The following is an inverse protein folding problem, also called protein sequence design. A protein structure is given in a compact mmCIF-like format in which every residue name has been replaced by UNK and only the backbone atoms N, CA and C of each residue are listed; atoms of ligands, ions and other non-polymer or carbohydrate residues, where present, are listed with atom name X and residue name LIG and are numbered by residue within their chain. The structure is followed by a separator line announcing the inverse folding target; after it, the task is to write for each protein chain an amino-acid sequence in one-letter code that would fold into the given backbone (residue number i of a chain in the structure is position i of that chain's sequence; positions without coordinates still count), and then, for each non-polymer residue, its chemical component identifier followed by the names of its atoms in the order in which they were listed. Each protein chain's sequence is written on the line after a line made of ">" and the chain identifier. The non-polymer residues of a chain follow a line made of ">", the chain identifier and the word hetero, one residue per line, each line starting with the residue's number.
data_IF_413070750490
#
_entry.id   IF_413070750490
#
_cell.length_a   1.000
_cell.length_b   1.000
_cell.length_c   1.000
_cell.angle_alpha   90.00
_cell.angle_beta   90.00
_cell.angle_gamma   90.00
#
_symmetry.space_group_name_H-M   'P 1'
#
loop_
_entity.id
_entity.type
_entity.pdbx_description
1 polymer ?
#
# COMPACT_ATOMS: atom_id res chain seq x y z
N UNK A 1 -32.68 -6.26 31.94
CA UNK A 1 -31.90 -4.57 31.14
C UNK A 1 -31.96 -5.11 29.66
N UNK A 2 -32.51 -4.52 29.32
CA UNK A 2 -33.20 -4.54 27.54
C UNK A 2 -31.93 -3.60 26.92
N UNK A 3 -31.03 -4.19 26.83
CA UNK A 3 -29.51 -2.84 26.34
C UNK A 3 -29.91 -3.78 24.66
N UNK A 4 -30.00 -2.71 23.61
CA UNK A 4 -31.33 -2.36 22.65
C UNK A 4 -30.14 -2.78 21.69
N UNK A 5 -31.64 -3.86 20.62
CA UNK A 5 -30.62 -3.72 19.42
C UNK A 5 -30.34 -3.14 18.40
N UNK A 6 -30.70 -1.92 18.85
CA UNK A 6 -30.51 -0.41 17.79
C UNK A 6 -29.49 -0.31 18.05
N UNK A 7 -28.05 -0.59 18.73
CA UNK A 7 -27.00 -0.47 18.82
C UNK A 7 -26.22 -1.81 18.24
N UNK A 8 -26.77 -2.47 17.95
CA UNK A 8 -25.99 -3.89 17.19
C UNK A 8 -26.17 -3.25 15.66
N UNK A 9 -27.36 -3.32 15.39
CA UNK A 9 -27.66 -2.63 13.92
C UNK A 9 -27.17 -1.90 13.20
N UNK A 10 -26.88 -0.51 14.05
CA UNK A 10 -26.09 -0.03 13.27
C UNK A 10 -24.41 0.05 13.08
N UNK A 11 -24.13 -1.01 14.52
CA UNK A 11 -22.76 -1.46 14.11
C UNK A 11 -22.39 -2.80 13.04
N UNK A 12 -23.65 -3.22 12.50
CA UNK A 12 -24.01 -4.10 11.50
C UNK A 12 -23.47 -3.17 10.24
N UNK A 13 -24.06 -2.52 9.91
CA UNK A 13 -24.18 -1.55 9.19
C UNK A 13 -22.75 -1.35 8.43
N UNK A 14 -22.00 0.02 9.54
CA UNK A 14 -20.57 0.01 9.11
C UNK A 14 -19.85 -0.58 9.12
N UNK A 15 -19.99 -2.59 9.62
CA UNK A 15 -19.13 -3.59 9.18
C UNK A 15 -18.92 -3.49 7.79
N UNK A 16 -20.48 -3.57 7.24
CA UNK A 16 -20.59 -3.90 5.99
C UNK A 16 -20.14 -3.26 4.99
N UNK A 17 -20.03 -1.57 5.30
CA UNK A 17 -19.76 -0.45 4.33
C UNK A 17 -17.71 -0.84 4.20
N UNK A 18 -17.11 -1.84 5.00
CA UNK A 18 -15.69 -1.58 4.65
C UNK A 18 -15.68 -2.95 3.92
N UNK A 19 -15.90 -2.28 2.61
CA UNK A 19 -14.95 -2.56 1.46
C UNK A 19 -13.30 -3.29 1.83
N UNK A 20 -13.19 -4.39 1.24
CA UNK A 20 -12.10 -5.03 2.57
C UNK A 20 -11.13 -5.14 0.99
N UNK A 21 -10.28 -4.66 1.91
CA UNK A 21 -8.64 -3.89 1.01
C UNK A 21 -8.27 -5.48 1.57
N UNK A 22 -7.72 -6.29 0.22
CA UNK A 22 -7.04 -7.06 0.03
C UNK A 22 -5.66 -7.37 -0.45
N UNK A 23 -4.80 -6.81 0.58
CA UNK A 23 -3.30 -7.00 0.76
C UNK A 23 -3.13 -8.55 1.09
N UNK A 24 -1.65 -9.28 0.19
CA UNK A 24 -1.50 -10.48 0.02
C UNK A 24 -0.02 -10.24 -0.11
N UNK A 25 0.80 -10.94 1.32
CA UNK A 25 2.16 -10.89 1.13
C UNK A 25 2.57 -12.41 0.64
N UNK A 26 3.78 -12.27 -0.37
CA UNK A 26 4.22 -13.63 -1.05
C UNK A 26 5.77 -13.32 -1.18
N UNK A 27 6.43 -14.95 -1.52
CA UNK A 27 7.61 -14.58 -2.09
C UNK A 27 8.04 -14.89 -3.34
N UNK A 28 8.37 -14.36 -4.12
CA UNK A 28 8.25 -14.66 -5.36
C UNK A 28 9.83 -15.41 -5.82
N UNK A 29 9.45 -16.26 -6.22
CA UNK A 29 11.29 -17.21 -7.35
C UNK A 29 11.22 -16.35 -8.66
N UNK A 30 10.52 -17.03 -9.46
CA UNK A 30 10.91 -16.32 -11.03
C UNK A 30 9.33 -16.08 -11.55
N UNK A 31 8.41 -16.56 -11.52
CA UNK A 31 7.50 -15.27 -12.02
C UNK A 31 5.81 -16.23 -10.92
N UNK A 32 5.43 -15.04 -10.70
CA UNK A 32 3.87 -15.17 -10.13
C UNK A 32 2.59 -14.66 -10.55
N UNK A 33 1.72 -15.39 -10.70
CA UNK A 33 0.61 -14.62 -11.14
C UNK A 33 -0.91 -14.69 -10.47
N UNK A 34 -1.87 -13.38 -10.18
CA UNK A 34 -2.66 -13.77 -9.43
C UNK A 34 -4.12 -12.99 -9.74
N UNK A 35 -5.51 -13.39 -9.67
CA UNK A 35 -6.10 -13.15 -10.62
C UNK A 35 -7.27 -12.29 -9.59
N UNK A 36 -7.65 -11.07 -9.67
CA UNK A 36 -8.94 -10.39 -9.23
C UNK A 36 -9.86 -10.26 -10.12
N UNK A 37 -11.05 -10.52 -9.54
CA UNK A 37 -12.21 -10.63 -10.12
C UNK A 37 -13.34 -9.28 -10.15
N UNK A 38 -13.38 -8.70 -11.07
CA UNK A 38 -14.09 -7.74 -11.39
C UNK A 38 -15.42 -7.46 -11.50
N UNK A 39 -16.70 -7.48 -11.06
CA UNK A 39 -18.01 -7.72 -11.00
C UNK A 39 -18.77 -7.13 -12.04
N UNK A 40 -18.13 -5.36 -12.08
CA UNK A 40 -19.27 -4.45 -13.05
C UNK A 40 -17.87 -3.93 -13.91
N UNK A 41 -18.34 -3.59 -15.10
CA UNK A 41 -17.88 -2.71 -15.99
C UNK A 41 -17.88 -1.71 -15.76
N UNK A 42 -16.67 -0.72 -15.96
CA UNK A 42 -16.54 0.57 -16.20
C UNK A 42 -16.15 0.77 -13.98
N UNK A 43 -15.90 -0.28 -13.29
CA UNK A 43 -15.35 -0.28 -12.09
C UNK A 43 -13.89 0.80 -12.03
N UNK A 44 -13.36 1.14 -11.19
CA UNK A 44 -12.13 1.48 -11.23
C UNK A 44 -11.21 0.71 -10.11
N UNK A 45 -10.39 0.25 -10.60
CA UNK A 45 -9.31 -0.72 -9.81
C UNK A 45 -8.55 0.02 -9.68
N UNK A 46 -7.84 0.22 -8.26
CA UNK A 46 -6.71 0.06 -7.67
C UNK A 46 -5.79 -0.59 -7.17
N UNK A 47 -4.31 -0.48 -7.99
CA UNK A 47 -3.41 -1.77 -7.29
C UNK A 47 -1.99 -0.67 -6.95
N UNK A 48 -1.76 -1.48 -5.64
CA UNK A 48 -0.07 -1.51 -5.45
C UNK A 48 0.80 -2.19 -4.73
N UNK A 49 1.73 -2.38 -4.96
CA UNK A 49 2.69 -3.32 -4.62
C UNK A 49 3.92 -2.68 -4.57
N UNK A 50 4.58 -3.26 -3.62
CA UNK A 50 5.80 -2.82 -2.68
C UNK A 50 6.90 -4.32 -2.53
N UNK A 51 7.85 -4.31 -3.25
CA UNK A 51 9.28 -5.24 -2.78
C UNK A 51 9.77 -4.78 -1.51
N UNK A 52 9.86 -5.87 -0.78
CA UNK A 52 10.67 -5.54 0.84
C UNK A 52 11.84 -6.66 0.10
N UNK A 53 12.72 -5.79 0.08
CA UNK A 53 14.16 -6.19 0.52
C UNK A 53 14.56 -6.78 1.83
N UNK A 54 14.86 -7.63 2.10
CA UNK A 54 15.66 -8.39 3.14
C UNK A 54 16.81 -7.69 3.28
N UNK A 55 17.37 -6.39 4.33
CA UNK A 55 18.57 -5.87 4.25
C UNK A 55 19.57 -6.97 4.93
N UNK A 56 20.19 -7.52 3.61
CA UNK A 56 21.65 -8.21 3.78
C UNK A 56 22.41 -7.61 2.99
N UNK A 57 23.67 -6.90 3.66
CA UNK A 57 24.68 -6.41 3.45
C UNK A 57 25.40 -6.51 1.90
N UNK A 58 24.66 -7.33 1.25
CA UNK A 58 25.56 -8.07 0.22
C UNK A 58 24.54 -8.02 -0.98
N UNK A 59 22.71 -7.17 -0.89
CA UNK A 59 22.02 -6.87 -2.05
C UNK A 59 22.38 -4.99 -2.45
N UNK A 60 22.89 -5.35 -2.86
CA UNK A 60 23.35 -3.90 -3.16
C UNK A 60 22.24 -3.51 -4.68
N UNK A 61 21.84 -4.40 -5.13
CA UNK A 61 21.06 -4.15 -6.64
C UNK A 61 19.67 -3.24 -6.44
N UNK A 62 19.80 -2.52 -6.83
CA UNK A 62 18.30 -2.33 -7.66
C UNK A 62 17.51 -3.16 -8.21
N UNK A 63 17.46 -3.97 -8.85
CA UNK A 63 16.85 -4.94 -9.48
C UNK A 63 15.12 -4.95 -8.87
N UNK A 64 14.69 -4.07 -9.51
CA UNK A 64 13.21 -4.28 -9.45
C UNK A 64 12.47 -5.37 -9.86
N UNK A 65 11.11 -5.31 -10.06
CA UNK A 65 10.24 -6.60 -10.45
C UNK A 65 9.63 -5.90 -11.83
N UNK A 66 9.14 -6.44 -12.58
CA UNK A 66 8.59 -6.31 -13.80
C UNK A 66 7.25 -7.09 -13.43
N UNK A 67 6.00 -6.12 -13.71
CA UNK A 67 4.57 -6.68 -13.73
C UNK A 67 3.84 -6.05 -14.49
N UNK A 68 3.04 -7.38 -15.04
CA UNK A 68 2.09 -7.22 -16.52
C UNK A 68 0.70 -7.69 -15.69
N UNK A 69 -0.32 -6.43 -16.08
CA UNK A 69 -1.38 -6.70 -15.88
C UNK A 69 -2.71 -6.81 -17.40
N UNK A 70 -3.14 -7.99 -17.45
CA UNK A 70 -4.02 -8.54 -18.39
C UNK A 70 -5.39 -8.00 -17.69
N UNK A 71 -6.20 -8.08 -19.00
CA UNK A 71 -7.87 -8.29 -18.91
C UNK A 71 -8.26 -9.53 -19.03
N UNK A 72 -9.34 -9.40 -19.07
CA UNK A 72 -10.11 -11.13 -18.79
C UNK A 72 -9.90 -11.73 -20.49
N UNK A 73 -9.82 -10.60 -21.38
CA UNK A 73 -9.81 -11.17 -22.68
C UNK A 73 -8.16 -11.54 -23.13
N UNK A 74 -7.79 -11.23 -22.37
CA UNK A 74 -6.46 -11.18 -22.64
C UNK A 74 -5.48 -10.55 -23.05
N UNK A 75 -5.76 -9.15 -23.01
CA UNK A 75 -5.36 -7.60 -23.18
C UNK A 75 -4.17 -7.54 -22.29
N UNK A 76 -3.38 -6.77 -22.60
CA UNK A 76 -2.33 -6.29 -21.66
C UNK A 76 -3.14 -5.05 -21.41
N UNK A 77 -3.20 -4.47 -19.84
CA UNK A 77 -3.71 -3.14 -19.65
C UNK A 77 -2.96 -2.28 -19.25
N UNK A 78 -1.31 -2.58 -18.67
CA UNK A 78 -0.70 -1.89 -18.32
C UNK A 78 0.59 -2.97 -17.82
N UNK A 79 1.94 -2.64 -17.79
CA UNK A 79 3.01 -2.52 -18.19
C UNK A 79 4.09 -1.87 -17.59
N UNK A 80 4.70 -2.83 -16.19
CA UNK A 80 6.00 -2.25 -14.97
C UNK A 80 6.75 -2.67 -15.78
N UNK A 81 8.40 -2.02 -15.90
CA UNK A 81 9.62 -3.21 -16.06
C UNK A 81 10.53 -2.38 -14.74
N UNK A 82 11.14 -2.94 -14.34
CA UNK A 82 12.40 -2.80 -13.23
C UNK A 82 11.80 -1.91 -12.45
N UNK A 83 10.66 -2.01 -11.28
CA UNK A 83 9.79 -1.17 -10.37
C UNK A 83 9.93 -2.18 -8.93
N UNK A 84 10.32 -0.96 -7.57
CA UNK A 84 10.37 -1.57 -6.64
C UNK A 84 9.27 -1.36 -5.87
N UNK A 85 8.51 -0.06 -6.26
CA UNK A 85 7.28 -0.13 -5.59
C UNK A 85 6.17 1.07 -6.63
N UNK A 86 5.15 0.65 -6.41
CA UNK A 86 4.05 1.34 -7.92
C UNK A 86 2.67 1.68 -7.38
N UNK A 87 2.03 2.46 -7.54
CA UNK A 87 0.58 2.77 -7.04
C UNK A 87 0.43 2.93 -7.96
N UNK A 88 -1.19 2.29 -8.82
CA UNK A 88 -1.87 2.76 -9.92
C UNK A 88 -3.06 2.23 -10.00
N UNK A 89 -4.06 3.03 -11.00
CA UNK A 89 -5.39 2.91 -11.51
C UNK A 89 -5.93 2.48 -13.10
N UNK A 90 -6.91 1.60 -12.94
CA UNK A 90 -7.14 1.24 -14.30
C UNK A 90 -8.55 1.42 -13.91
N UNK A 91 -9.68 1.48 -15.55
CA UNK A 91 -10.78 1.21 -15.39
C UNK A 91 -10.54 0.02 -15.95
N UNK A 92 -11.69 -1.25 -15.34
CA UNK A 92 -11.96 -2.71 -16.01
C UNK A 92 -12.91 -2.05 -16.86
N UNK A 93 -12.28 -2.35 -18.59
CA UNK A 93 -13.44 -2.26 -19.66
C UNK A 93 -14.52 -3.95 -19.71
N UNK A 94 -13.78 -4.90 -19.06
CA UNK A 94 -14.65 -5.84 -19.11
C UNK A 94 -14.84 -6.51 -17.59
N UNK A 95 -15.83 -7.37 -17.55
CA UNK A 95 -15.98 -7.81 -16.53
C UNK A 95 -15.52 -8.96 -16.56
N UNK A 96 -14.52 -9.38 -15.11
CA UNK A 96 -13.85 -10.51 -15.18
C UNK A 96 -12.86 -10.67 -14.02
N UNK A 97 -12.01 -11.85 -14.50
CA UNK A 97 -10.42 -12.34 -13.76
C UNK A 97 -9.53 -11.26 -14.42
N UNK A 98 -8.83 -10.30 -13.71
CA UNK A 98 -7.71 -9.49 -14.26
C UNK A 98 -6.66 -10.46 -13.61
N UNK A 99 -5.12 -10.29 -14.51
CA UNK A 99 -4.47 -10.86 -14.25
C UNK A 99 -3.04 -10.46 -14.08
N UNK A 100 -2.36 -10.43 -12.63
CA UNK A 100 -1.49 -9.68 -12.36
C UNK A 100 -0.24 -10.82 -11.73
N UNK A 101 0.63 -10.67 -13.56
CA UNK A 101 2.09 -11.06 -13.05
C UNK A 101 2.93 -10.85 -12.67
N UNK A 102 3.74 -11.25 -11.57
CA UNK A 102 5.06 -10.23 -11.38
C UNK A 102 6.50 -11.52 -11.96
N UNK A 103 7.32 -10.53 -12.30
CA UNK A 103 8.18 -11.40 -13.08
C UNK A 103 9.53 -11.09 -12.07
N UNK A 104 10.14 -11.76 -11.35
CA UNK A 104 11.61 -11.30 -10.89
C UNK A 104 12.44 -11.83 -11.59
N UNK A 105 13.38 -10.51 -11.55
CA UNK A 105 14.59 -10.74 -12.37
C UNK A 105 16.03 -10.99 -11.17
N UNK A 106 15.49 -10.54 -10.28
CA UNK A 106 16.49 -11.15 -8.94
C UNK A 106 16.78 -12.46 -9.46
N UNK A 107 18.29 -12.84 -9.14
CA UNK A 107 18.29 -14.45 -8.59
C UNK A 107 18.15 -14.71 -7.66
N UNK A 108 17.66 -13.90 -6.53
CA UNK A 108 17.55 -14.25 -5.26
C UNK A 108 15.59 -13.92 -5.32
N UNK A 109 15.47 -14.81 -3.79
CA UNK A 109 13.98 -14.60 -3.40
C UNK A 109 13.32 -13.26 -3.13
N UNK A 110 12.67 -12.69 -3.87
CA UNK A 110 12.16 -11.19 -3.31
C UNK A 110 10.70 -11.89 -2.66
N UNK A 111 10.44 -10.51 -1.30
CA UNK A 111 8.98 -10.45 -1.14
C UNK A 111 8.29 -9.39 -1.31
N UNK A 112 7.26 -9.92 -1.82
CA UNK A 112 6.13 -8.71 -2.46
C UNK A 112 5.22 -8.49 -1.44
N UNK A 113 5.04 -7.58 -1.78
CA UNK A 113 3.41 -7.02 -0.49
C UNK A 113 2.48 -6.20 -1.92
N UNK A 114 1.89 -6.82 -2.53
CA UNK A 114 0.64 -6.62 -2.91
C UNK A 114 -0.52 -6.23 -2.85
N UNK A 115 -1.62 -5.44 -3.59
CA UNK A 115 -2.80 -4.82 -2.48
C UNK A 115 -3.17 -4.55 -3.82
N UNK A 116 -4.78 -4.96 -4.35
CA UNK A 116 -5.67 -4.85 -4.87
C UNK A 116 -7.21 -4.42 -4.63
N UNK A 117 -7.90 -3.28 -5.26
CA UNK A 117 -8.88 -2.96 -4.59
C UNK A 117 -9.98 -2.85 -5.91
N UNK A 118 -11.13 -3.18 -5.85
CA UNK A 118 -12.30 -2.42 -6.96
C UNK A 118 -13.29 -1.37 -6.67
N UNK A 119 -13.27 0.09 -6.95
CA UNK A 119 -14.26 0.64 -6.36
C UNK A 119 -15.51 0.52 -7.30
N UNK A 120 -16.60 0.04 -6.95
CA UNK A 120 -17.72 0.16 -7.26
C UNK A 120 -18.41 1.54 -7.01
N UNK A 121 -18.24 2.19 -8.13
CA UNK A 121 -19.36 3.92 -7.66
C UNK A 121 -21.13 3.16 -7.88
N UNK A 122 -21.66 2.89 -7.52
CA UNK A 122 -23.24 2.79 -7.59
C UNK A 122 -23.51 4.24 -8.04
N UNK A 123 -23.67 4.43 -9.29
CA UNK A 123 -24.54 5.46 -9.44
C UNK A 123 -25.99 4.97 -9.61
N UNK A 124 -26.26 5.10 -8.22
CA UNK A 124 -27.72 5.58 -7.91
C UNK A 124 -28.47 6.44 -8.29
N UNK A 125 -28.57 6.61 -9.32
CA UNK A 125 -29.60 7.55 -9.68
C UNK A 125 -30.42 8.60 -8.97
N UNK A 126 -30.11 9.41 -8.54
CA UNK A 126 -31.44 10.57 -7.87
C UNK A 126 -31.28 10.31 -6.51
N UNK A 127 -30.76 10.70 -5.58
CA UNK A 127 -31.42 11.93 -5.02
C UNK A 127 -30.31 13.54 -4.62
N UNK A 128 -29.17 13.63 -4.95
CA UNK A 128 -28.40 14.49 -3.77
C UNK A 128 -28.46 15.13 -5.78
N UNK A 129 -28.73 16.56 -5.74
CA UNK A 129 -28.19 17.48 -6.61
C UNK A 129 -27.08 17.84 -6.57
N UNK A 130 -26.23 17.91 -7.49
CA UNK A 130 -24.85 18.82 -7.37
C UNK A 130 -24.29 19.62 -6.05
N UNK A 131 -25.26 20.05 -6.04
CA UNK A 131 -25.03 21.32 -5.36
C UNK A 131 -24.50 21.38 -3.75
N UNK A 132 -25.80 19.88 -3.37
CA UNK A 132 -25.06 19.42 -2.16
C UNK A 132 -24.27 18.18 -1.66
N UNK A 133 -23.57 17.67 -2.95
CA UNK A 133 -22.67 16.78 -3.03
C UNK A 133 -21.03 17.83 -3.09
N UNK A 134 -21.33 19.11 -3.48
CA UNK A 134 -19.82 20.44 -3.58
C UNK A 134 -19.44 20.60 -2.15
N UNK A 135 -20.53 20.87 -1.33
CA UNK A 135 -19.48 21.15 -0.12
C UNK A 135 -18.92 19.61 0.36
N UNK A 136 -19.23 18.97 0.33
CA UNK A 136 -18.64 17.22 1.25
C UNK A 136 -17.41 16.96 0.36
N UNK A 137 -17.70 17.27 -0.88
CA UNK A 137 -16.67 16.95 -1.68
C UNK A 137 -15.25 17.75 -1.76
N UNK A 138 -15.42 19.02 -1.31
CA UNK A 138 -14.68 19.86 -1.09
C UNK A 138 -14.14 19.74 0.31
N UNK A 139 -14.84 19.18 1.37
CA UNK A 139 -14.52 18.73 2.90
C UNK A 139 -13.43 17.81 2.50
N UNK A 140 -13.89 16.63 2.02
CA UNK A 140 -13.13 15.39 1.65
C UNK A 140 -12.22 15.54 0.57
N UNK A 141 -11.39 16.86 -0.08
CA UNK A 141 -10.20 17.19 -0.74
C UNK A 141 -9.39 18.12 0.44
N UNK A 142 -10.30 18.58 1.26
CA UNK A 142 -9.23 19.62 2.33
C UNK A 142 -8.80 18.29 3.48
N UNK A 143 -9.57 17.75 3.79
CA UNK A 143 -9.11 16.00 4.39
C UNK A 143 -7.82 15.24 3.70
N UNK A 144 -8.13 15.37 2.21
CA UNK A 144 -6.88 14.78 1.94
C UNK A 144 -5.27 15.53 1.61
N UNK A 145 -5.76 16.69 1.51
CA UNK A 145 -4.55 17.34 1.68
C UNK A 145 -4.24 17.92 2.93
N UNK A 146 -5.08 17.57 4.31
CA UNK A 146 -4.16 17.73 5.42
C UNK A 146 -3.84 16.35 5.94
N UNK A 147 -4.13 14.92 5.83
CA UNK A 147 -3.87 13.67 5.79
C UNK A 147 -2.16 13.83 4.97
N UNK A 148 -2.26 14.30 3.53
CA UNK A 148 -1.15 13.91 2.88
C UNK A 148 0.32 14.95 3.40
N UNK A 149 -0.47 16.57 3.83
CA UNK A 149 0.90 17.29 4.73
C UNK A 149 1.28 16.73 5.67
N UNK A 150 0.48 15.68 6.79
CA UNK A 150 0.55 15.19 7.92
C UNK A 150 1.68 13.86 7.55
N UNK A 151 1.29 12.87 6.44
CA UNK A 151 2.59 12.01 5.74
C UNK A 151 3.59 12.57 5.73
N UNK A 152 3.65 13.39 4.90
CA UNK A 152 5.00 14.13 4.38
C UNK A 152 5.84 14.22 5.52
N UNK A 153 5.18 15.46 7.01
CA UNK A 153 5.82 15.40 7.98
C UNK A 153 6.38 14.26 8.75
N UNK A 154 5.46 13.27 8.74
CA UNK A 154 6.01 12.15 9.52
C UNK A 154 7.05 11.36 8.83
N UNK A 155 7.22 11.20 7.72
CA UNK A 155 8.26 10.90 6.48
C UNK A 155 9.65 11.84 6.87
N UNK A 156 9.58 13.15 6.79
CA UNK A 156 10.21 13.80 7.48
C UNK A 156 11.04 13.72 9.12
N UNK A 157 9.77 13.90 9.90
CA UNK A 157 10.59 13.47 11.47
C UNK A 157 11.23 12.22 11.42
N UNK A 158 10.49 10.77 10.45
CA UNK A 158 11.04 9.62 10.86
C UNK A 158 12.98 9.58 10.20
N UNK A 159 12.84 9.86 9.13
CA UNK A 159 14.49 10.22 8.44
C UNK A 159 15.33 11.12 9.47
N UNK A 160 14.96 12.65 9.87
CA UNK A 160 15.56 13.06 11.28
C UNK A 160 16.05 12.51 12.83
N UNK A 161 14.90 11.58 12.77
CA UNK A 161 15.17 10.68 13.72
C UNK A 161 16.36 9.30 13.51
N UNK A 162 16.27 8.98 12.24
CA UNK A 162 17.09 7.98 11.97
C UNK A 162 18.58 8.17 11.84
N UNK A 163 18.39 9.34 11.14
CA UNK A 163 20.00 10.31 11.57
C UNK A 163 20.33 10.28 12.86
N UNK A 164 19.60 11.19 14.04
CA UNK A 164 19.84 11.54 14.68
C UNK A 164 20.55 10.14 16.11
N UNK A 165 19.89 8.60 15.31
CA UNK A 165 20.23 7.48 16.25
C UNK A 165 21.58 7.27 15.55
N UNK A 166 21.71 7.39 14.09
CA UNK A 166 22.95 7.13 13.81
C UNK A 166 23.78 7.53 14.64
N UNK A 167 23.79 8.83 14.84
CA UNK A 167 24.87 9.92 15.81
C UNK A 167 25.03 9.55 17.10
N UNK A 168 23.79 9.40 17.77
CA UNK A 168 23.71 8.79 19.30
C UNK A 168 24.47 7.49 19.35
N UNK A 169 23.89 6.31 18.78
CA UNK A 169 24.73 5.45 18.74
C UNK A 169 26.30 5.66 18.85
N UNK A 170 26.94 6.40 17.79
CA UNK A 170 28.94 6.59 18.15
C UNK A 170 28.76 7.24 19.08
N UNK A 171 27.87 8.23 19.60
CA UNK A 171 28.37 9.17 20.94
C UNK A 171 28.17 7.76 22.21
N UNK A 172 27.12 6.77 22.15
CA UNK A 172 26.88 6.15 23.05
C UNK A 172 27.87 4.97 23.19
N UNK A 173 28.18 4.69 21.99
CA UNK A 173 29.47 3.85 21.84
C UNK A 173 30.96 4.38 22.89
N UNK A 174 30.94 5.73 22.14
CA UNK A 174 32.42 6.17 22.94
C UNK A 174 31.96 6.56 24.39
N UNK A 175 31.42 6.71 24.79
CA UNK A 175 31.16 6.59 25.98
C UNK A 175 31.16 5.21 26.98
N UNK A 176 30.61 4.21 26.41
CA UNK A 176 30.68 2.82 26.50
C UNK A 176 32.45 2.51 26.81
N UNK A 177 32.84 2.89 25.49
CA UNK A 177 34.50 2.69 25.27
C UNK A 177 35.54 3.70 26.20
N UNK A 178 34.93 5.18 26.75
CA UNK A 178 35.34 5.93 27.72
C UNK A 178 35.87 5.36 29.62
N UNK A 179 34.07 4.38 29.71
CA UNK A 179 33.78 4.20 30.95
C UNK A 179 34.94 3.02 30.96
N UNK A 180 34.58 1.78 30.27
CA UNK A 180 35.82 0.82 30.24
C UNK A 180 37.03 1.05 30.04
N UNK A 181 37.60 1.77 29.77
CA UNK A 181 39.06 2.58 30.12
C UNK A 181 39.62 3.31 31.19
N UNK A 182 38.30 3.86 31.89
CA UNK A 182 38.64 4.81 32.98
C UNK A 182 38.23 3.54 34.56
N UNK A 183 37.35 2.42 33.70
CA UNK A 183 37.38 1.15 34.57
C UNK A 183 38.57 0.51 34.73
N UNK A 184 39.01 0.17 33.47
CA UNK A 184 40.30 -0.81 33.66
C UNK A 184 41.43 0.05 33.94
N UNK A 185 42.06 1.35 34.03
CA UNK A 185 42.55 2.13 34.92
C UNK A 185 42.65 2.42 36.54
N UNK A 186 41.98 1.36 36.68
CA UNK A 186 41.92 1.56 38.27
C UNK A 186 42.57 0.18 38.72
#
# INVERSE_FOLDING_TARGET
>A
MKVGLSKFATAMVIFSSLNAVLGIRFVIDREDCFSHNVQYEGDRVQASFVVIKIDTSWQYTNDGVDLSVKGPSGETIKEFHDMTSEIFEFVARDNGPHRFCFTNKSPYHETIDFDVHSNHVHFTDQHAKDEHLTPLLDQITKLEHALFNIQYEQHWLEAQTERQAIGTSHITMRFYWFNFLTCSNV
#
